data_IF_797011936714
#
_entry.id   IF_797011936714
#
_cell.length_a   1.000
_cell.length_b   1.000
_cell.length_c   1.000
_cell.angle_alpha   90.00
_cell.angle_beta   90.00
_cell.angle_gamma   90.00
#
_symmetry.space_group_name_H-M   'P 1'
#
loop_
_entity.id
_entity.type
_entity.pdbx_description
1 polymer ?
#
# COMPACT_ATOMS: atom_id res chain seq x y z
N UNK A 1 -20.10 1.29 -25.39
CA UNK A 1 -21.15 3.50 -25.00
C UNK A 1 -19.75 4.02 -23.11
N UNK A 2 -18.98 4.97 -23.45
CA UNK A 2 -18.30 5.41 -22.40
C UNK A 2 -19.26 6.23 -21.69
N UNK A 3 -19.37 5.60 -20.39
CA UNK A 3 -20.17 5.79 -19.17
C UNK A 3 -19.63 7.28 -18.96
N UNK A 4 -20.80 8.86 -19.50
CA UNK A 4 -20.15 9.93 -19.15
C UNK A 4 -20.17 10.11 -17.65
N UNK A 5 -19.51 10.74 -17.30
CA UNK A 5 -19.21 11.25 -15.88
C UNK A 5 -20.37 12.12 -15.31
N UNK A 6 -20.69 11.56 -14.55
CA UNK A 6 -21.39 12.99 -13.79
C UNK A 6 -20.60 14.04 -13.28
N UNK A 7 -21.64 15.25 -12.97
CA UNK A 7 -20.93 16.25 -12.62
C UNK A 7 -19.97 16.09 -10.82
N UNK A 8 -20.85 15.43 -10.47
CA UNK A 8 -20.20 15.00 -8.81
C UNK A 8 -18.98 14.11 -8.80
N UNK A 9 -19.18 13.03 -9.93
CA UNK A 9 -17.89 12.19 -9.95
C UNK A 9 -17.01 12.99 -10.49
N UNK A 10 -17.36 14.18 -11.84
CA UNK A 10 -16.19 15.04 -11.81
C UNK A 10 -15.45 15.97 -10.95
N UNK A 11 -16.08 16.53 -9.58
CA UNK A 11 -15.49 17.25 -8.99
C UNK A 11 -15.05 16.26 -7.93
N UNK A 12 -15.33 15.35 -7.80
CA UNK A 12 -14.80 14.36 -7.08
C UNK A 12 -13.07 13.99 -7.41
N UNK A 13 -13.29 13.75 -9.12
CA UNK A 13 -12.02 13.34 -9.30
C UNK A 13 -10.63 14.46 -9.32
N UNK A 14 -11.62 15.82 -9.42
CA UNK A 14 -11.11 16.67 -9.12
C UNK A 14 -10.44 17.34 -7.71
N UNK A 15 -10.92 16.77 -6.82
CA UNK A 15 -10.88 17.38 -5.44
C UNK A 15 -9.48 15.59 -5.26
N UNK A 16 -9.64 15.12 -5.78
CA UNK A 16 -8.68 13.97 -6.27
C UNK A 16 -7.30 14.48 -6.39
N UNK A 17 -7.46 14.67 -7.34
CA UNK A 17 -6.13 15.37 -8.05
C UNK A 17 -5.48 16.54 -7.42
N UNK A 18 -6.52 17.34 -6.79
CA UNK A 18 -5.86 18.81 -5.94
C UNK A 18 -4.94 18.02 -4.21
N UNK A 19 -5.52 17.28 -4.27
CA UNK A 19 -5.05 16.61 -2.59
C UNK A 19 -3.72 15.46 -2.91
N UNK A 20 -3.67 14.91 -4.21
CA UNK A 20 -2.79 14.01 -4.24
C UNK A 20 -1.78 14.74 -4.96
N UNK A 21 -1.95 16.10 -5.78
CA UNK A 21 -0.85 16.94 -6.29
C UNK A 21 -0.03 17.61 -4.82
N UNK A 22 -0.47 17.66 -3.86
CA UNK A 22 0.41 18.36 -2.52
C UNK A 22 0.83 17.45 -2.05
N UNK A 23 0.53 15.83 -2.16
CA UNK A 23 1.49 14.69 -1.32
C UNK A 23 2.26 14.56 -2.27
N UNK A 24 2.16 14.82 -3.87
CA UNK A 24 3.42 13.99 -4.19
C UNK A 24 4.25 15.47 -4.38
N UNK A 25 3.91 16.61 -4.28
CA UNK A 25 5.40 17.98 -4.22
C UNK A 25 5.87 17.27 -2.87
N UNK A 26 5.26 16.78 -2.31
CA UNK A 26 5.80 16.12 -0.48
C UNK A 26 6.67 15.10 -0.75
N UNK A 27 5.85 14.31 -1.44
CA UNK A 27 7.08 13.09 -1.64
C UNK A 27 6.78 12.77 -2.98
N UNK A 28 7.31 13.30 -3.71
CA UNK A 28 8.36 12.84 -5.37
C UNK A 28 8.24 11.24 -5.72
N UNK A 29 8.67 10.41 -4.34
CA UNK A 29 8.54 9.52 -4.93
C UNK A 29 7.77 8.09 -4.93
N UNK A 30 6.54 9.11 -4.01
CA UNK A 30 4.91 7.93 -3.84
C UNK A 30 4.71 7.26 -5.00
N UNK A 31 4.97 6.34 -4.93
CA UNK A 31 4.78 6.15 -6.91
C UNK A 31 2.77 5.56 -6.89
N UNK A 32 2.18 5.18 -5.23
CA UNK A 32 0.87 5.11 -5.21
C UNK A 32 0.19 6.09 -5.19
N UNK A 33 0.56 7.87 -5.23
CA UNK A 33 -0.08 8.83 -5.27
C UNK A 33 -0.04 9.16 -6.50
N UNK A 34 1.18 9.01 -7.58
CA UNK A 34 1.35 9.28 -8.56
C UNK A 34 0.75 7.76 -9.48
N UNK A 35 0.34 7.40 -8.80
CA UNK A 35 -0.84 5.59 -10.10
C UNK A 35 -1.85 6.26 -9.88
N UNK A 36 -2.29 6.97 -8.66
CA UNK A 36 -4.16 7.66 -8.51
C UNK A 36 -4.25 8.87 -8.93
N UNK A 37 -2.58 9.95 -9.36
CA UNK A 37 -3.16 10.95 -9.69
C UNK A 37 -3.31 10.30 -11.15
N UNK A 38 -2.41 9.54 -12.34
CA UNK A 38 -2.32 9.26 -13.70
C UNK A 38 -3.84 8.43 -13.55
N UNK A 39 -4.31 7.93 -12.45
CA UNK A 39 -5.67 7.27 -12.96
C UNK A 39 -6.97 8.13 -12.86
N UNK A 40 -7.25 9.71 -12.06
CA UNK A 40 -7.37 10.43 -12.36
C UNK A 40 -7.63 11.64 -13.59
N UNK A 41 -6.33 11.56 -13.49
CA UNK A 41 -5.71 12.77 -15.01
C UNK A 41 -6.65 11.90 -16.60
N UNK A 42 -6.46 10.35 -16.35
CA UNK A 42 -7.19 9.51 -17.66
C UNK A 42 -8.69 9.41 -17.77
N UNK A 43 -8.94 9.42 -16.32
CA UNK A 43 -10.74 9.68 -16.19
C UNK A 43 -11.57 11.11 -16.57
N UNK A 44 -10.49 11.83 -16.00
CA UNK A 44 -11.13 13.25 -16.90
C UNK A 44 -10.27 13.75 -18.28
N UNK A 45 -9.93 12.59 -19.04
CA UNK A 45 -9.28 13.01 -20.45
C UNK A 45 -8.34 13.86 -20.59
N UNK A 46 -7.29 14.02 -19.23
CA UNK A 46 -6.24 14.21 -19.23
C UNK A 46 -5.06 13.93 -19.64
N UNK A 47 -4.91 13.79 -21.33
CA UNK A 47 -4.05 12.89 -21.62
C UNK A 47 -2.19 13.15 -21.35
N UNK A 48 -2.28 14.79 -21.67
CA UNK A 48 -0.87 15.69 -21.27
C UNK A 48 -1.19 14.95 -19.99
N UNK A 49 -1.55 15.23 -18.98
CA UNK A 49 -0.81 15.04 -17.32
C UNK A 49 -0.69 13.89 -16.98
N UNK A 50 -1.52 12.78 -17.77
CA UNK A 50 -1.39 11.33 -17.60
C UNK A 50 0.02 10.91 -17.92
N UNK A 51 0.56 11.29 -19.01
CA UNK A 51 1.94 11.21 -19.68
C UNK A 51 2.90 11.31 -19.11
N UNK A 52 2.69 13.34 -18.20
CA UNK A 52 3.76 13.43 -17.18
C UNK A 52 4.06 12.91 -16.35
N UNK A 53 2.91 12.61 -15.68
CA UNK A 53 2.64 11.42 -14.28
C UNK A 53 3.19 10.34 -14.45
N UNK A 54 2.85 9.74 -15.72
CA UNK A 54 3.48 8.06 -15.88
C UNK A 54 5.29 8.15 -16.21
N UNK A 55 5.84 9.30 -16.58
CA UNK A 55 7.20 10.23 -16.76
C UNK A 55 7.44 10.13 -15.21
N UNK A 56 7.10 10.57 -14.33
CA UNK A 56 7.51 10.65 -12.88
C UNK A 56 7.32 9.74 -12.08
N UNK A 57 6.24 8.36 -12.76
CA UNK A 57 6.35 7.31 -12.17
C UNK A 57 7.97 6.34 -12.49
N UNK A 58 7.90 6.26 -13.77
CA UNK A 58 9.04 5.80 -13.91
C UNK A 58 10.26 6.35 -13.47
N UNK A 59 10.15 7.88 -13.05
CA UNK A 59 11.29 8.28 -12.56
C UNK A 59 11.53 8.09 -11.02
N UNK A 60 10.35 7.59 -10.18
CA UNK A 60 10.33 7.25 -8.99
C UNK A 60 10.68 5.49 -8.36
N UNK A 61 10.42 4.97 -9.81
CA UNK A 61 11.11 4.05 -9.58
C UNK A 61 12.79 3.30 -10.13
N UNK A 62 12.95 4.31 -10.75
CA UNK A 62 14.63 4.69 -10.80
C UNK A 62 15.51 4.89 -9.71
N UNK A 63 14.54 5.93 -9.14
CA UNK A 63 15.10 6.66 -7.62
C UNK A 63 15.14 5.73 -6.45
N UNK A 64 14.29 4.86 -6.60
CA UNK A 64 14.17 3.55 -5.64
C UNK A 64 15.14 2.36 -5.91
N UNK A 65 15.58 2.30 -7.18
CA UNK A 65 16.32 1.26 -8.12
C UNK A 65 15.74 0.18 -7.99
N UNK A 66 14.14 0.44 -8.49
CA UNK A 66 13.58 -0.71 -9.40
C UNK A 66 13.48 -0.41 -10.78
N UNK A 67 14.75 -0.89 -10.96
CA UNK A 67 15.14 -0.48 -12.40
C UNK A 67 14.19 -1.21 -13.60
N UNK A 68 13.71 -2.72 -13.03
CA UNK A 68 12.73 -3.40 -14.17
C UNK A 68 11.15 -2.71 -14.51
N UNK A 69 11.09 -1.88 -13.35
CA UNK A 69 9.81 -1.47 -13.73
C UNK A 69 9.66 -0.39 -14.13
N UNK A 70 10.87 0.12 -13.81
CA UNK A 70 10.65 2.09 -14.33
C UNK A 70 11.30 1.01 -16.15
N UNK A 71 11.93 0.78 -16.32
CA UNK A 71 12.04 0.37 -18.39
C UNK A 71 10.59 -0.44 -18.41
N UNK A 72 9.96 -0.83 -17.97
CA UNK A 72 8.29 -1.50 -18.21
C UNK A 72 7.19 0.15 -18.34
N UNK A 73 7.51 0.96 -17.49
CA UNK A 73 6.85 1.87 -17.53
C UNK A 73 7.70 3.02 -18.45
N UNK A 74 8.49 3.15 -18.36
CA UNK A 74 8.94 3.84 -19.78
C UNK A 74 8.49 3.14 -21.32
N UNK A 75 8.99 1.80 -21.37
CA UNK A 75 8.26 1.24 -22.74
C UNK A 75 6.50 1.46 -22.72
N UNK A 76 6.25 1.40 -22.11
CA UNK A 76 4.46 1.93 -22.13
C UNK A 76 4.29 2.94 -22.78
N UNK A 77 4.93 4.03 -22.10
CA UNK A 77 4.83 5.79 -22.54
C UNK A 77 5.21 5.42 -23.70
N UNK A 78 6.46 4.96 -24.82
CA UNK A 78 6.45 4.52 -25.65
C UNK A 78 5.82 3.95 -26.75
N UNK A 79 4.57 3.05 -26.14
CA UNK A 79 3.88 2.39 -26.80
C UNK A 79 2.97 3.65 -27.45
N UNK A 80 2.56 4.62 -26.72
CA UNK A 80 1.67 5.76 -26.66
C UNK A 80 2.46 6.86 -27.50
N UNK A 81 3.78 7.89 -27.33
CA UNK A 81 4.64 8.44 -27.84
C UNK A 81 5.74 8.07 -28.41
N UNK A 82 5.84 6.80 -29.80
CA UNK A 82 6.90 6.23 -30.04
C UNK A 82 8.14 7.50 -30.30
N UNK A 83 7.84 8.77 -29.90
CA UNK A 83 8.92 9.53 -30.21
C UNK A 83 9.82 10.40 -29.19
N UNK A 84 8.95 10.03 -28.24
CA UNK A 84 9.65 10.95 -26.82
C UNK A 84 10.91 10.75 -26.90
N UNK A 85 11.82 12.00 -26.67
CA UNK A 85 13.31 11.97 -26.64
C UNK A 85 13.43 11.65 -25.14
N UNK A 86 13.12 12.21 -24.19
CA UNK A 86 13.30 12.36 -22.81
C UNK A 86 12.78 10.71 -22.08
N UNK A 87 12.20 9.82 -23.17
CA UNK A 87 11.91 8.78 -22.15
C UNK A 87 13.12 7.47 -23.06
N UNK A 88 13.49 7.64 -24.72
CA UNK A 88 14.67 7.18 -25.39
C UNK A 88 15.87 7.80 -24.39
N UNK A 89 16.04 8.54 -24.04
CA UNK A 89 17.61 8.45 -23.29
C UNK A 89 17.47 8.53 -21.83
N UNK A 90 16.23 8.21 -21.26
CA UNK A 90 15.67 7.78 -20.19
C UNK A 90 16.80 6.22 -19.85
N UNK A 91 15.60 5.56 -20.89
CA UNK A 91 16.25 4.50 -21.23
C UNK A 91 17.65 3.70 -21.79
N UNK A 92 18.10 4.35 -22.62
CA UNK A 92 19.53 4.81 -23.11
C UNK A 92 20.27 4.47 -21.58
N UNK A 93 20.03 5.42 -20.85
CA UNK A 93 21.01 5.98 -19.46
C UNK A 93 20.59 4.33 -18.47
N UNK A 94 19.72 3.73 -18.24
CA UNK A 94 19.09 2.91 -17.78
C UNK A 94 19.72 1.49 -18.26
N UNK A 95 19.54 1.26 -19.66
CA UNK A 95 20.31 -0.01 -19.87
C UNK A 95 22.10 0.11 -20.12
N UNK A 96 22.36 1.36 -20.37
CA UNK A 96 23.71 1.11 -20.07
C UNK A 96 24.25 1.05 -18.62
N UNK A 97 23.73 1.83 -17.45
CA UNK A 97 23.64 1.51 -16.19
C UNK A 97 23.50 0.06 -15.83
N UNK A 98 22.71 -1.04 -16.53
CA UNK A 98 22.54 -2.46 -16.53
C UNK A 98 23.62 -3.17 -17.11
N UNK A 99 23.82 -2.90 -18.01
CA UNK A 99 25.04 -3.09 -18.98
C UNK A 99 26.34 -3.18 -17.83
N UNK A 100 26.69 -1.83 -17.43
CA UNK A 100 27.86 -2.06 -16.24
C UNK A 100 27.72 -2.61 -14.75
N UNK A 101 26.66 -3.35 -14.51
CA UNK A 101 26.19 -4.02 -13.46
C UNK A 101 26.51 -5.56 -13.60
N UNK A 102 26.05 -5.96 -15.28
CA UNK A 102 26.50 -7.20 -15.79
C UNK A 102 27.69 -7.92 -15.63
N UNK A 103 28.69 -6.86 -15.83
CA UNK A 103 30.02 -7.18 -15.91
C UNK A 103 30.81 -7.41 -14.59
N UNK A 104 29.93 -7.42 -13.54
CA UNK A 104 30.60 -7.68 -12.37
C UNK A 104 29.60 -8.69 -11.26
N UNK A 105 29.19 -9.39 -12.18
CA UNK A 105 27.80 -10.15 -11.88
C UNK A 105 28.00 -11.56 -12.77
N UNK A 106 28.90 -12.26 -13.90
CA UNK A 106 29.24 -12.90 -14.38
C UNK A 106 29.95 -13.84 -13.93
N UNK A 107 29.81 -14.20 -12.41
CA UNK A 107 29.74 -15.61 -11.53
C UNK A 107 28.70 -15.98 -10.33
N UNK A 108 27.18 -16.42 -11.05
CA UNK A 108 26.79 -16.82 -9.95
C UNK A 108 25.75 -17.86 -11.33
N UNK A 109 26.42 -18.80 -11.70
CA UNK A 109 25.78 -20.01 -12.48
C UNK A 109 24.68 -20.59 -11.87
N UNK A 110 23.51 -20.20 -12.91
CA UNK A 110 22.86 -21.42 -13.12
C UNK A 110 21.57 -22.01 -11.55
N UNK A 111 20.55 -21.19 -11.34
CA UNK A 111 19.33 -22.11 -10.62
C UNK A 111 17.98 -22.21 -11.61
N UNK A 112 18.07 -23.49 -12.53
CA UNK A 112 17.33 -24.19 -13.13
C UNK A 112 15.80 -24.04 -11.98
N UNK A 113 15.03 -23.58 -12.67
CA UNK A 113 13.20 -23.80 -11.89
C UNK A 113 12.64 -25.15 -11.87
N UNK A 114 12.08 -25.02 -10.63
CA UNK A 114 11.14 -26.50 -10.51
C UNK A 114 10.43 -26.66 -10.92
N UNK A 115 9.75 -27.11 -11.19
CA UNK A 115 8.18 -27.95 -11.59
C UNK A 115 7.47 -28.00 -10.70
N UNK A 116 6.16 -27.91 -11.02
CA UNK A 116 4.98 -28.33 -11.12
C UNK A 116 4.93 -29.92 -10.35
N UNK A 117 4.81 -29.80 -9.35
CA UNK A 117 4.26 -30.63 -8.50
C UNK A 117 2.64 -31.33 -8.11
N UNK A 118 1.67 -31.08 -8.57
CA UNK A 118 0.36 -31.23 -8.06
C UNK A 118 0.75 -32.56 -7.32
N UNK A 119 0.36 -32.33 -5.97
CA UNK A 119 -0.09 -33.70 -4.73
C UNK A 119 -1.59 -33.41 -4.20
N UNK A 120 -2.53 -34.05 -4.41
CA UNK A 120 -3.46 -33.36 -3.41
C UNK A 120 -3.52 -34.61 -2.11
N UNK A 121 -3.50 -34.34 -1.09
CA UNK A 121 -4.22 -35.09 0.04
C UNK A 121 -6.00 -35.23 0.05
N UNK A 122 -6.26 -36.43 -0.13
CA UNK A 122 -7.59 -36.95 0.51
C UNK A 122 -6.94 -37.78 2.02
N UNK A 123 -7.59 -37.19 3.08
CA UNK A 123 -8.58 -37.83 3.78
C UNK A 123 -7.60 -38.05 4.98
N UNK A 124 -8.37 -37.29 6.13
CA UNK A 124 -8.47 -38.00 7.72
C UNK A 124 -7.61 -37.77 8.82
N UNK A 125 -7.38 -36.83 9.75
CA UNK A 125 -7.82 -36.98 10.90
C UNK A 125 -8.48 -35.32 11.74
N UNK A 126 -9.32 -35.68 12.48
CA UNK A 126 -10.40 -34.19 12.93
C UNK A 126 -9.17 -34.13 13.93
N UNK A 127 -8.59 -32.19 13.88
CA UNK A 127 -8.71 -31.77 14.39
C UNK A 127 -8.78 -30.42 14.05
N UNK A 128 -9.92 -29.90 14.12
CA UNK A 128 -10.46 -28.22 13.12
C UNK A 128 -9.33 -27.10 13.91
N UNK A 129 -8.28 -27.32 13.45
CA UNK A 129 -7.41 -26.30 13.65
C UNK A 129 -8.03 -24.94 13.77
N UNK A 130 -8.14 -23.71 14.71
CA UNK A 130 -8.61 -22.60 13.90
C UNK A 130 -8.15 -21.63 12.87
N UNK A 131 -9.01 -21.42 11.65
CA UNK A 131 -8.23 -20.97 10.49
C UNK A 131 -7.12 -20.04 10.89
N UNK A 132 -5.88 -20.16 9.91
CA UNK A 132 -4.52 -19.79 10.37
C UNK A 132 -5.06 -17.80 9.70
N UNK A 133 -5.24 -17.15 10.76
CA UNK A 133 -5.25 -15.83 10.20
C UNK A 133 -4.09 -15.31 10.21
N UNK A 134 -4.51 -14.30 8.71
CA UNK A 134 -3.16 -13.81 8.25
C UNK A 134 -3.35 -12.41 8.79
N UNK A 135 -3.13 -11.88 9.62
CA UNK A 135 -3.03 -10.48 10.56
C UNK A 135 -1.80 -9.86 10.15
N UNK A 136 -0.78 -10.41 9.11
CA UNK A 136 0.73 -9.57 8.56
C UNK A 136 1.36 -9.93 9.72
N UNK A 137 1.24 -10.39 11.00
CA UNK A 137 2.26 -11.35 12.22
C UNK A 137 3.66 -11.34 11.54
N UNK A 138 3.55 -12.31 10.58
CA UNK A 138 5.25 -13.02 10.07
C UNK A 138 6.02 -11.92 9.56
N UNK A 139 5.53 -11.31 8.31
CA UNK A 139 5.86 -10.24 7.95
C UNK A 139 6.48 -9.26 9.05
N UNK A 140 5.64 -8.63 9.82
CA UNK A 140 6.36 -7.85 11.05
C UNK A 140 7.28 -8.46 12.08
N UNK A 141 6.90 -9.75 12.11
CA UNK A 141 7.73 -9.94 13.01
C UNK A 141 9.52 -10.18 12.52
N UNK A 142 9.45 -10.26 10.98
CA UNK A 142 10.05 -10.71 10.11
C UNK A 142 11.20 -9.12 9.51
N UNK A 143 10.64 -7.91 9.78
CA UNK A 143 10.88 -7.03 9.85
C UNK A 143 11.37 -5.78 10.80
N UNK A 144 11.38 -6.43 12.24
CA UNK A 144 11.72 -6.15 13.44
C UNK A 144 12.48 -7.47 13.85
N UNK A 145 12.58 -8.15 14.01
CA UNK A 145 13.66 -9.21 14.24
C UNK A 145 14.70 -9.44 13.40
N UNK A 146 14.65 -9.51 12.30
CA UNK A 146 15.85 -9.47 11.13
C UNK A 146 16.30 -8.55 11.14
N UNK A 147 15.98 -7.17 11.48
CA UNK A 147 16.94 -5.87 11.43
C UNK A 147 17.12 -5.57 12.90
N UNK A 148 16.98 -6.81 13.47
CA UNK A 148 17.58 -6.82 15.33
C UNK A 148 16.95 -5.13 16.12
N UNK A 149 15.90 -5.03 15.23
CA UNK A 149 15.00 -3.50 15.99
C UNK A 149 14.15 -3.77 17.80
N UNK A 150 14.06 -4.78 17.52
CA UNK A 150 13.56 -5.70 18.66
C UNK A 150 14.28 -6.84 19.22
N UNK A 151 13.75 -7.27 20.61
CA UNK A 151 13.63 -8.86 20.91
C UNK A 151 12.30 -9.59 20.39
N UNK A 152 12.53 -10.76 20.82
CA UNK A 152 11.74 -11.50 20.45
C UNK A 152 10.76 -11.99 21.04
N UNK A 153 11.27 -11.82 22.74
CA UNK A 153 10.33 -11.81 23.66
C UNK A 153 9.71 -10.54 24.08
N UNK A 154 10.18 -8.91 23.72
CA UNK A 154 9.29 -7.76 23.43
C UNK A 154 8.19 -8.16 22.32
N UNK A 155 8.42 -8.59 21.13
CA UNK A 155 7.40 -8.92 19.85
C UNK A 155 6.33 -9.32 20.27
N UNK A 156 6.39 -10.52 20.92
CA UNK A 156 5.69 -11.49 21.18
C UNK A 156 4.44 -10.93 22.93
N UNK A 157 5.36 -10.01 23.07
CA UNK A 157 4.86 -8.87 24.60
C UNK A 157 3.77 -7.80 23.73
N UNK A 158 3.95 -7.58 22.64
CA UNK A 158 3.36 -6.30 21.84
C UNK A 158 2.59 -6.46 20.90
N UNK A 159 2.63 -7.75 20.25
CA UNK A 159 1.74 -7.99 19.51
C UNK A 159 0.51 -9.09 20.15
N UNK A 160 -0.80 -8.04 19.55
CA UNK A 160 -1.85 -8.26 20.27
C UNK A 160 -1.98 -9.31 19.30
N UNK A 161 -3.20 -10.41 19.00
CA UNK A 161 -3.55 -11.11 18.04
C UNK A 161 -5.69 -10.71 18.23
N UNK A 162 -5.57 -9.81 17.78
CA UNK A 162 -6.95 -9.24 17.77
C UNK A 162 -8.08 -10.99 17.68
N UNK A 163 -8.57 -10.98 18.88
CA UNK A 163 -10.08 -11.93 19.34
C UNK A 163 -11.07 -11.40 18.34
N UNK A 164 -12.26 -12.39 18.00
CA UNK A 164 -13.18 -12.25 17.10
C UNK A 164 -14.50 -11.39 18.27
N UNK A 165 -14.27 -11.42 19.52
CA UNK A 165 -14.88 -10.89 20.60
C UNK A 165 -14.77 -9.37 20.38
N UNK A 166 -16.25 -9.30 20.67
CA UNK A 166 -16.24 -7.46 20.41
C UNK A 166 -16.44 -6.75 21.71
N UNK A 167 -15.34 -6.36 21.84
CA UNK A 167 -14.80 -4.97 22.62
C UNK A 167 -15.20 -3.75 23.31
N UNK A 168 -15.87 -3.51 21.93
CA UNK A 168 -16.23 -2.22 21.54
C UNK A 168 -15.08 -1.02 21.36
N UNK A 169 -13.95 -1.49 21.54
CA UNK A 169 -13.07 -0.85 21.52
C UNK A 169 -11.65 -0.91 20.01
N UNK A 170 -10.95 -0.09 19.77
CA UNK A 170 -10.40 -0.10 18.62
C UNK A 170 -9.31 -0.88 19.29
N UNK A 171 -8.34 -1.96 18.44
CA UNK A 171 -7.15 -2.35 19.20
C UNK A 171 -6.57 -1.56 18.98
N UNK A 172 -5.47 -1.13 19.76
CA UNK A 172 -4.05 -0.20 19.56
C UNK A 172 -2.83 -1.06 18.48
N UNK A 173 -2.12 -0.61 17.44
CA UNK A 173 -1.01 -0.73 16.79
C UNK A 173 -0.47 -1.32 17.40
N UNK A 174 0.19 -2.35 16.73
CA UNK A 174 1.63 -2.88 17.09
C UNK A 174 2.85 -1.63 17.49
N UNK A 175 2.73 -0.79 16.04
CA UNK A 175 4.12 0.18 16.10
C UNK A 175 3.69 0.83 17.48
N UNK A 176 2.53 1.37 17.80
CA UNK A 176 1.88 2.28 18.88
C UNK A 176 2.34 1.62 20.18
N UNK A 177 1.94 0.22 20.52
CA UNK A 177 2.69 -0.34 21.86
C UNK A 177 4.08 -0.31 21.85
N UNK A 178 4.90 -0.37 20.70
CA UNK A 178 6.28 -0.49 20.68
C UNK A 178 6.69 0.74 21.26
N UNK A 179 6.13 1.60 20.69
CA UNK A 179 6.71 2.81 21.21
C UNK A 179 6.40 3.81 22.39
N UNK A 180 5.14 3.21 22.97
CA UNK A 180 5.09 3.33 24.23
C UNK A 180 5.58 2.75 25.80
N UNK A 181 5.75 1.38 24.95
CA UNK A 181 7.16 1.01 26.12
C UNK A 181 8.45 1.24 26.14
N UNK A 182 8.75 2.39 24.64
CA UNK A 182 9.91 2.68 24.85
C UNK A 182 10.98 1.81 24.35
N UNK A 183 10.65 0.73 23.33
CA UNK A 183 11.37 -0.60 22.87
C UNK A 183 11.45 0.23 21.16
N UNK A 184 10.93 0.72 20.35
CA UNK A 184 11.36 1.64 19.05
C UNK A 184 10.56 2.79 18.86
N UNK A 185 11.05 3.78 18.74
CA UNK A 185 10.59 4.85 18.22
C UNK A 185 9.47 5.02 17.03
N UNK A 186 8.14 5.29 17.29
CA UNK A 186 6.94 5.55 16.21
C UNK A 186 7.74 6.36 14.47
N UNK A 187 8.11 6.98 14.69
CA UNK A 187 8.63 7.92 13.31
C UNK A 187 9.71 6.52 12.48
N UNK A 188 10.40 6.12 13.47
CA UNK A 188 10.91 5.01 12.62
C UNK A 188 10.68 3.92 12.24
N UNK A 189 9.51 3.35 12.97
CA UNK A 189 8.86 2.42 12.82
C UNK A 189 7.74 2.25 11.52
N UNK A 190 7.16 3.61 11.19
CA UNK A 190 6.03 4.06 10.18
C UNK A 190 6.85 4.15 8.66
N UNK A 191 8.41 4.80 8.82
CA UNK A 191 9.25 5.43 7.63
C UNK A 191 9.88 3.52 7.44
N UNK A 192 10.01 2.74 8.45
CA UNK A 192 10.32 1.24 8.13
C UNK A 192 9.34 0.79 7.27
N UNK A 193 7.77 0.58 7.56
CA UNK A 193 6.72 -0.16 7.11
C UNK A 193 6.73 0.50 5.46
N UNK A 194 6.81 2.49 5.48
CA UNK A 194 6.73 2.88 4.61
C UNK A 194 7.09 2.37 3.39
N UNK A 195 8.63 2.35 3.50
CA UNK A 195 9.79 1.73 2.75
C UNK A 195 9.34 0.15 2.16
N UNK A 196 8.96 -0.80 3.14
CA UNK A 196 8.97 -1.97 3.35
C UNK A 196 7.46 -2.36 2.44
N UNK A 197 6.76 -2.05 2.84
CA UNK A 197 5.47 -2.23 1.76
C UNK A 197 4.74 -1.47 0.73
N UNK A 198 6.12 -0.46 0.66
CA UNK A 198 5.71 0.46 -0.25
C UNK A 198 4.33 1.25 -0.62
N UNK A 199 4.33 1.72 0.39
CA UNK A 199 2.67 2.98 0.85
C UNK A 199 3.01 3.67 0.81
N UNK A 200 2.09 4.81 0.86
CA UNK A 200 2.22 6.21 1.28
C UNK A 200 1.89 6.53 2.56
N UNK A 201 2.70 7.61 2.90
CA UNK A 201 2.26 7.86 4.38
C UNK A 201 1.70 9.07 4.03
N UNK A 202 0.20 9.18 4.75
CA UNK A 202 -1.21 10.15 4.48
C UNK A 202 -1.53 10.38 6.14
N UNK A 203 -1.11 11.86 6.70
CA UNK A 203 -1.91 12.36 7.71
C UNK A 203 -3.16 12.29 7.78
N UNK A 204 -4.00 11.95 9.19
CA UNK A 204 -5.50 11.64 8.89
C UNK A 204 -6.01 13.13 8.74
N UNK A 205 -5.51 14.06 9.48
CA UNK A 205 -5.76 15.25 9.61
C UNK A 205 -5.99 16.36 8.26
N UNK A 206 -5.24 15.51 7.56
CA UNK A 206 -5.30 16.19 5.92
C UNK A 206 -6.31 15.61 5.07
N UNK A 207 -6.69 14.67 5.03
CA UNK A 207 -7.56 14.39 4.66
C UNK A 207 -9.56 14.47 5.07
N UNK A 208 -10.53 15.21 4.26
CA UNK A 208 -12.21 15.43 4.23
C UNK A 208 -12.22 13.57 4.19
N UNK A 209 -13.09 13.52 5.58
CA UNK A 209 -13.39 11.98 5.22
C UNK A 209 -15.10 12.47 5.13
N UNK A 210 -15.19 11.25 4.23
CA UNK A 210 -16.76 11.16 4.07
C UNK A 210 -17.26 10.27 5.28
N UNK A 211 -17.90 10.69 6.86
CA UNK A 211 -18.12 9.92 8.14
C UNK A 211 -19.42 8.77 7.17
N UNK A 212 -19.82 8.92 6.59
CA UNK A 212 -21.42 8.56 6.11
C UNK A 212 -20.68 7.60 5.14
N UNK A 213 -20.02 7.66 4.81
CA UNK A 213 -18.82 6.45 3.68
C UNK A 213 -18.29 5.37 4.05
N UNK A 214 -17.87 6.14 5.46
CA UNK A 214 -16.77 5.14 6.37
C UNK A 214 -17.53 4.40 6.96
N UNK A 215 -18.89 4.60 7.47
CA UNK A 215 -19.94 3.78 8.32
C UNK A 215 -20.53 2.58 7.47
N UNK A 216 -20.32 2.84 6.46
CA UNK A 216 -21.05 1.91 5.20
C UNK A 216 -20.18 0.55 5.75
N UNK A 217 -18.56 0.62 6.04
CA UNK A 217 -18.26 -0.35 6.46
C UNK A 217 -18.07 -1.68 8.14
N UNK A 218 -18.12 -2.59 7.89
CA UNK A 218 -18.26 -3.23 9.17
C UNK A 218 -17.64 -2.36 10.66
N UNK A 219 -18.25 -2.19 11.47
CA UNK A 219 -17.28 -1.21 12.62
C UNK A 219 -16.80 -2.27 13.16
N UNK A 220 -16.94 -3.61 13.12
CA UNK A 220 -16.21 -4.69 13.81
C UNK A 220 -15.19 -5.09 13.28
N UNK A 221 -14.80 -4.79 12.02
CA UNK A 221 -13.47 -5.27 11.15
C UNK A 221 -12.82 -3.92 11.49
N UNK A 222 -13.34 -2.74 11.25
CA UNK A 222 -12.65 -1.59 11.22
C UNK A 222 -11.82 -1.63 12.47
N UNK A 223 -12.64 -1.67 13.81
CA UNK A 223 -12.34 -1.88 14.93
C UNK A 223 -10.94 -2.40 15.34
N UNK A 224 -11.26 -4.07 14.77
CA UNK A 224 -10.25 -5.20 15.36
C UNK A 224 -9.21 -4.98 14.56
N UNK A 225 -9.10 -4.16 13.63
CA UNK A 225 -7.55 -4.27 12.51
C UNK A 225 -6.79 -2.77 12.74
N UNK A 226 -7.80 -1.89 13.54
CA UNK A 226 -7.68 -0.18 13.51
C UNK A 226 -7.42 0.04 11.99
N UNK A 227 -8.44 -0.28 11.66
CA UNK A 227 -8.26 0.96 10.08
C UNK A 227 -9.99 1.42 9.52
N UNK A 228 -9.34 2.54 8.46
CA UNK A 228 -10.19 3.36 8.40
C UNK A 228 -10.26 3.81 6.79
N UNK A 229 -11.34 2.91 6.38
CA UNK A 229 -11.72 3.88 5.10
C UNK A 229 -12.23 5.23 5.06
N UNK A 230 -11.46 5.89 4.07
CA UNK A 230 -11.54 7.34 3.58
C UNK A 230 -12.25 7.89 3.05
N UNK A 231 -11.78 7.20 1.80
CA UNK A 231 -12.48 7.35 0.16
C UNK A 231 -12.44 6.54 -0.52
N UNK A 232 -13.17 6.69 -1.68
CA UNK A 232 -13.35 5.74 -3.54
C UNK A 232 -12.82 6.10 -3.99
N UNK A 233 -11.75 6.11 -5.22
CA UNK A 233 -11.37 5.86 -6.07
C UNK A 233 -11.95 5.06 -7.24
N UNK A 234 -12.75 4.89 -7.90
CA UNK A 234 -12.94 3.72 -8.54
C UNK A 234 -13.33 2.75 -8.34
N UNK A 235 -12.54 1.69 -8.80
CA UNK A 235 -12.66 0.48 -8.13
C UNK A 235 -11.70 -0.02 -6.76
N UNK A 236 -11.30 1.52 -6.26
CA UNK A 236 -10.22 1.36 -5.41
C UNK A 236 -10.87 1.75 -4.18
N UNK A 237 -10.90 1.38 -2.77
CA UNK A 237 -11.47 2.06 -1.24
C UNK A 237 -10.11 2.32 -0.92
N UNK A 238 -9.54 3.32 -0.80
CA UNK A 238 -8.55 3.95 0.21
C UNK A 238 -8.96 3.57 1.71
N UNK A 239 -7.63 3.25 2.26
CA UNK A 239 -7.92 2.73 3.73
C UNK A 239 -6.81 3.22 4.37
N UNK A 240 -7.02 3.88 5.27
CA UNK A 240 -6.06 4.14 6.66
C UNK A 240 -5.53 3.01 7.75
N UNK A 241 -4.37 2.53 7.99
CA UNK A 241 -3.72 1.87 8.65
C UNK A 241 -2.50 2.18 9.13
N UNK A 242 -2.44 1.27 10.14
CA UNK A 242 -0.99 1.12 11.00
C UNK A 242 -0.01 -0.05 11.08
N UNK A 243 -0.90 -0.95 10.15
CA UNK A 243 -0.01 -2.29 9.41
C UNK A 243 -0.87 -2.69 7.81
N UNK A 244 -0.25 -2.47 6.95
CA UNK A 244 -0.37 -2.59 6.05
C UNK A 244 -0.16 -4.00 5.08
N UNK A 245 0.37 -4.85 5.93
CA UNK A 245 0.70 -6.26 6.04
C UNK A 245 -0.51 -7.24 6.09
N UNK A 246 -1.54 -6.64 6.64
CA UNK A 246 -2.47 -7.25 7.42
C UNK A 246 -3.51 -7.70 6.21
N UNK A 247 -3.78 -9.38 5.53
CA UNK A 247 -4.24 -9.38 4.87
C UNK A 247 -5.39 -10.01 4.71
N UNK A 248 -5.89 -10.39 6.23
CA UNK A 248 -7.23 -10.65 6.42
C UNK A 248 -8.06 -9.64 6.39
N UNK A 249 -7.56 -8.48 7.17
CA UNK A 249 -8.57 -6.93 6.89
C UNK A 249 -8.28 -6.86 5.48
N UNK A 250 -7.74 -6.88 4.76
CA UNK A 250 -8.12 -6.88 3.01
C UNK A 250 -9.69 -7.58 2.63
N UNK A 251 -9.19 -8.66 3.27
CA UNK A 251 -10.17 -9.96 3.13
C UNK A 251 -11.59 -9.27 3.18
N UNK A 252 -11.49 -9.12 4.48
CA UNK A 252 -12.70 -8.65 5.04
C UNK A 252 -13.38 -7.52 4.59
N UNK A 253 -12.26 -6.21 4.39
CA UNK A 253 -13.41 -4.94 3.33
C UNK A 253 -13.63 -5.43 1.73
N UNK A 254 -12.91 -6.42 1.81
CA UNK A 254 -12.81 -6.31 -0.08
C UNK A 254 -14.41 -6.98 0.16
N UNK A 255 -14.60 -8.14 0.75
CA UNK A 255 -16.33 -8.57 1.51
C UNK A 255 -17.19 -7.79 1.11
N UNK A 256 -16.72 -6.52 2.12
CA UNK A 256 -17.70 -5.90 1.90
C UNK A 256 -18.39 -4.33 0.59
N UNK A 257 -17.56 -4.39 0.29
CA UNK A 257 -17.48 -3.20 -1.29
C UNK A 257 -16.52 -3.97 -2.40
N UNK A 258 -16.91 -4.67 -3.08
CA UNK A 258 -16.61 -4.88 -4.14
C UNK A 258 -15.31 -4.00 -4.62
N UNK A 259 -14.09 -3.42 -4.56
CA UNK A 259 -13.19 -3.26 -5.01
C UNK A 259 -11.40 -3.57 -4.51
N UNK A 260 -10.47 -2.70 -4.64
CA UNK A 260 -9.43 -3.21 -4.72
C UNK A 260 -8.87 -2.16 -3.25
N UNK A 261 -8.30 -2.86 -2.29
CA UNK A 261 -7.33 -1.96 -0.93
C UNK A 261 -6.27 -1.06 -1.25
N UNK A 262 -6.51 -0.35 -1.34
CA UNK A 262 -4.91 0.58 -1.16
C UNK A 262 -4.52 1.05 0.17
N UNK A 263 -3.56 0.74 0.27
CA UNK A 263 -3.41 1.52 1.69
C UNK A 263 -2.53 2.34 1.72
N UNK A 264 -3.33 3.65 3.43
CA UNK A 264 -2.12 4.50 3.34
C UNK A 264 -1.92 4.36 5.13
N UNK A 265 -0.74 4.87 4.71
CA UNK A 265 0.44 4.34 6.41
C UNK A 265 -0.49 5.90 7.09
N UNK A 266 -0.41 5.42 8.43
CA UNK A 266 -0.76 7.14 9.27
C UNK A 266 -0.52 6.65 10.23
N UNK A 267 -0.20 7.80 11.05
CA UNK A 267 0.01 7.93 12.13
C UNK A 267 -1.40 7.25 13.32
N UNK A 268 -0.63 6.30 14.54
CA UNK A 268 -1.53 5.53 15.39
C UNK A 268 -2.65 6.06 16.24
N UNK A 269 -1.98 7.72 16.80
CA UNK A 269 -2.86 8.13 17.61
C UNK A 269 -3.77 8.49 16.97
N UNK A 270 -3.28 8.93 15.64
CA UNK A 270 -5.04 10.06 15.22
C UNK A 270 -5.75 9.45 14.72
N UNK A 271 -5.28 8.01 14.31
CA UNK A 271 -6.34 7.07 13.50
C UNK A 271 -7.46 6.33 14.34
N UNK A 272 -6.68 6.32 15.78
CA UNK A 272 -7.53 6.24 16.72
C UNK A 272 -8.42 7.24 17.08
N UNK A 273 -8.02 8.67 17.47
CA UNK A 273 -9.00 9.73 17.31
C UNK A 273 -10.11 9.75 16.87
N UNK A 274 -9.83 9.65 15.33
CA UNK A 274 -10.66 9.31 13.95
C UNK A 274 -11.64 8.03 14.15
N UNK A 275 -11.29 7.13 14.35
CA UNK A 275 -12.00 6.04 14.15
C UNK A 275 -13.17 6.40 15.76
N UNK A 276 -12.54 6.83 16.97
CA UNK A 276 -13.66 7.28 17.53
C UNK A 276 -14.57 8.06 16.99
N UNK A 277 -14.26 9.18 16.42
CA UNK A 277 -15.18 10.15 15.40
C UNK A 277 -16.12 9.68 14.67
N UNK A 278 -15.62 8.70 13.47
CA UNK A 278 -16.45 7.82 12.76
C UNK A 278 -17.46 6.75 13.53
N UNK A 279 -17.16 5.97 14.39
CA UNK A 279 -17.66 5.11 14.66
C UNK A 279 -18.29 5.35 16.11
N UNK A 280 -18.59 6.30 16.47
CA UNK A 280 -19.50 6.52 17.88
C UNK A 280 -21.15 6.45 17.83
#
# INVERSE_FOLDING_TARGET
MVAQLTDLERGQLQQTIDMFEVITQSQPQDCQSLEILRESYAKLARDQDVLRTSKRIAQAYVQLGQLSAAILEYESILQRQPNDPDVQQALARLDSSSNTMVEATVEISSFRAPKSLFGAPKGADGRTAPAEIDDGRTTMRKLFLDAKLIQEADFNRCWITPDTADTGQVNEPFIQILADRGLHPLDKSLKLLCEKARVGYLPVDKCDIDIEWARSFPRKVCQRWCVLPFDRMSKSILVFTANPFNKQATKELEATLKGRIVWYLTQPPELIKFHRKVFR
#
